data_IF_040593173629
#
_entry.id   IF_040593173629
#
_cell.length_a   1.000
_cell.length_b   1.000
_cell.length_c   1.000
_cell.angle_alpha   90.00
_cell.angle_beta   90.00
_cell.angle_gamma   90.00
#
_symmetry.space_group_name_H-M   'P 1'
#
loop_
_entity.id
_entity.type
_entity.pdbx_description
1 polymer ?
#
# COMPACT_ATOMS: atom_id res chain seq x y z
N UNK A 1 25.57 -26.97 35.77
CA UNK A 1 24.69 -25.71 36.13
C UNK A 1 24.18 -25.70 34.63
N UNK A 2 22.67 -25.51 34.75
CA UNK A 2 21.98 -25.44 34.01
C UNK A 2 21.50 -23.94 33.81
N UNK A 3 21.58 -23.63 32.42
CA UNK A 3 21.08 -22.16 31.93
C UNK A 3 20.02 -22.59 31.62
N UNK A 4 18.37 -21.82 32.34
CA UNK A 4 17.54 -21.86 32.08
C UNK A 4 17.10 -20.39 30.85
N UNK A 5 17.05 -21.14 29.62
CA UNK A 5 16.42 -19.88 28.71
C UNK A 5 15.09 -19.19 28.63
N UNK A 6 15.22 -17.98 29.45
CA UNK A 6 13.91 -17.42 30.12
C UNK A 6 13.48 -16.65 28.39
N UNK A 7 13.09 -16.99 27.51
CA UNK A 7 12.28 -16.48 26.23
C UNK A 7 11.04 -15.66 26.43
N UNK A 8 11.27 -14.84 26.84
CA UNK A 8 10.80 -13.28 26.86
C UNK A 8 9.59 -13.33 25.18
N UNK A 9 8.52 -13.64 25.28
CA UNK A 9 7.29 -13.16 24.78
C UNK A 9 7.78 -11.84 24.42
N UNK A 10 7.93 -11.18 23.83
CA UNK A 10 7.79 -10.02 23.39
C UNK A 10 6.00 -9.90 22.24
N UNK A 11 5.19 -9.50 24.33
CA UNK A 11 4.40 -9.24 23.71
C UNK A 11 4.23 -7.58 23.11
N UNK A 12 4.10 -7.88 21.54
CA UNK A 12 3.25 -6.71 20.62
C UNK A 12 2.20 -6.66 20.33
N UNK A 13 1.50 -6.13 20.16
CA UNK A 13 -0.35 -6.02 19.94
C UNK A 13 -0.49 -7.17 18.50
N UNK A 14 -1.31 -8.12 18.90
CA UNK A 14 -1.31 -9.00 18.19
C UNK A 14 -1.44 -8.56 16.77
N UNK A 15 -0.42 -9.04 15.45
CA UNK A 15 -0.88 -8.25 14.65
C UNK A 15 -2.04 -8.34 13.70
N UNK A 16 -2.69 -9.44 14.10
CA UNK A 16 -3.96 -10.12 13.63
C UNK A 16 -4.89 -8.89 14.14
N UNK A 17 -4.85 -8.52 15.33
CA UNK A 17 -5.93 -7.46 15.86
C UNK A 17 -5.70 -6.30 15.44
N UNK A 18 -4.56 -6.00 15.16
CA UNK A 18 -3.89 -4.63 14.24
C UNK A 18 -4.76 -4.60 12.95
N UNK A 19 -4.46 -5.63 11.99
CA UNK A 19 -4.78 -5.73 10.56
C UNK A 19 -6.98 -5.94 10.47
N UNK A 20 -7.03 -6.56 11.75
CA UNK A 20 -8.58 -6.33 11.84
C UNK A 20 -8.73 -4.69 12.18
N UNK A 21 -8.55 -4.02 12.70
CA UNK A 21 -8.70 -2.80 13.28
C UNK A 21 -8.71 -2.05 12.02
N UNK A 22 -7.86 -2.18 10.95
CA UNK A 22 -7.14 -1.69 9.81
C UNK A 22 -8.33 -2.02 8.34
N UNK A 23 -9.18 -3.45 8.54
CA UNK A 23 -9.75 -3.46 7.96
C UNK A 23 -11.37 -3.00 8.26
N UNK A 24 -11.28 -3.20 9.25
CA UNK A 24 -13.10 -2.46 9.72
C UNK A 24 -13.16 -1.15 9.27
N UNK A 25 -11.92 -0.46 9.92
CA UNK A 25 -11.89 1.13 9.36
C UNK A 25 -11.79 1.43 7.76
N UNK A 26 -11.34 0.13 7.00
CA UNK A 26 -11.41 0.28 5.40
C UNK A 26 -12.86 0.50 5.03
N UNK A 27 -13.46 -0.97 5.37
CA UNK A 27 -15.10 -1.44 5.52
C UNK A 27 -15.95 0.03 5.40
N UNK A 28 -15.39 0.89 6.70
CA UNK A 28 -16.18 1.78 6.86
C UNK A 28 -16.36 3.08 5.56
N UNK A 29 -15.25 3.30 5.21
CA UNK A 29 -15.46 4.24 4.15
C UNK A 29 -16.04 3.69 3.11
N UNK A 30 -16.31 5.23 2.61
CA UNK A 30 -17.56 4.62 0.99
C UNK A 30 -16.05 4.28 0.01
N UNK A 31 -16.91 3.43 -1.02
CA UNK A 31 -15.90 2.53 -2.17
C UNK A 31 -14.86 3.48 -2.75
N UNK A 32 -15.34 4.99 -3.08
CA UNK A 32 -14.02 5.40 -3.90
C UNK A 32 -13.18 5.72 -2.53
N UNK A 33 -13.12 6.48 -1.09
CA UNK A 33 -12.09 6.25 -0.59
C UNK A 33 -11.85 4.93 -0.01
N UNK A 34 -12.53 3.94 -0.50
CA UNK A 34 -11.69 2.74 0.15
C UNK A 34 -10.59 2.06 -1.10
N UNK A 35 -11.32 2.09 -2.57
CA UNK A 35 -10.36 2.44 -3.49
C UNK A 35 -9.08 3.08 -3.20
N UNK A 36 -9.24 4.45 -3.03
CA UNK A 36 -8.06 5.51 -2.75
C UNK A 36 -7.04 5.08 -1.45
N UNK A 37 -7.98 4.57 -0.65
CA UNK A 37 -6.46 4.01 0.47
C UNK A 37 -5.62 2.93 0.30
N UNK A 38 -6.61 1.75 -0.82
CA UNK A 38 -5.66 0.36 -1.16
C UNK A 38 -5.09 1.10 -2.11
N UNK A 39 -5.15 2.01 -2.82
CA UNK A 39 -4.22 2.11 -4.35
C UNK A 39 -3.29 3.06 -3.60
N UNK A 40 -3.15 3.98 -2.09
CA UNK A 40 -2.01 4.06 -1.85
C UNK A 40 -1.48 3.47 -0.55
N UNK A 41 -1.94 2.37 0.30
CA UNK A 41 -0.90 1.12 0.35
C UNK A 41 -0.40 0.24 -0.42
N UNK A 42 -1.01 0.24 -1.90
CA UNK A 42 -0.04 -0.35 -2.79
C UNK A 42 0.99 0.65 -3.00
N UNK A 43 0.69 1.71 -3.51
CA UNK A 43 1.70 2.93 -3.25
C UNK A 43 3.01 2.69 -2.39
N UNK A 44 2.13 2.83 -1.18
CA UNK A 44 3.41 2.75 -0.27
C UNK A 44 4.40 1.26 0.25
N UNK A 45 3.76 0.01 -0.77
CA UNK A 45 4.77 -0.96 -0.85
C UNK A 45 5.52 -0.76 -2.29
N UNK A 46 5.47 -0.28 -3.35
CA UNK A 46 6.29 -0.23 -4.32
C UNK A 46 6.89 0.99 -4.45
N UNK A 47 7.31 1.93 -3.83
CA UNK A 47 7.97 2.75 -4.01
C UNK A 47 9.21 2.83 -3.81
N UNK A 48 10.24 3.18 -4.91
CA UNK A 48 11.72 2.75 -4.70
C UNK A 48 12.13 4.20 -3.80
N UNK A 49 11.90 4.51 -2.82
CA UNK A 49 12.89 5.52 -1.74
C UNK A 49 12.02 6.94 -1.74
N UNK A 50 12.29 7.62 -0.77
CA UNK A 50 12.27 8.89 -0.59
C UNK A 50 12.30 10.19 -1.87
N UNK A 51 11.47 10.62 -2.10
CA UNK A 51 10.97 12.03 -3.25
C UNK A 51 10.15 11.63 -4.34
N UNK A 52 10.03 10.30 -4.46
CA UNK A 52 9.19 9.55 -5.60
C UNK A 52 7.77 9.72 -5.81
N UNK A 53 6.94 9.94 -6.99
CA UNK A 53 6.13 10.17 -7.00
C UNK A 53 4.91 8.88 -6.10
N UNK A 54 5.07 7.78 -6.51
CA UNK A 54 4.67 6.90 -5.42
C UNK A 54 4.50 7.17 -4.00
N UNK A 55 5.93 7.61 -3.24
CA UNK A 55 5.76 8.16 -2.10
C UNK A 55 5.01 9.50 -1.81
N UNK A 56 4.85 10.35 -2.42
CA UNK A 56 4.12 11.25 -2.38
C UNK A 56 2.48 10.87 -2.83
N UNK A 57 2.12 10.25 -3.53
CA UNK A 57 1.05 9.53 -3.37
C UNK A 57 0.57 8.82 -2.48
N UNK A 58 0.95 8.21 -1.91
CA UNK A 58 1.20 7.16 -0.23
C UNK A 58 0.63 8.34 0.72
N UNK A 59 1.94 9.31 0.28
CA UNK A 59 1.50 10.01 1.88
C UNK A 59 0.37 11.32 1.80
N UNK A 60 0.45 11.65 0.39
CA UNK A 60 -0.78 13.04 0.34
C UNK A 60 -1.75 12.34 -0.19
N UNK A 61 -1.89 11.32 -0.66
CA UNK A 61 -3.20 11.29 -1.56
C UNK A 61 -3.48 11.65 -2.84
N UNK A 62 -2.31 13.11 -3.39
CA UNK A 62 -2.27 13.72 -4.68
C UNK A 62 -1.42 12.80 -5.72
N UNK A 63 -2.26 12.07 -6.53
CA UNK A 63 -1.84 11.59 -7.88
C UNK A 63 -1.29 12.45 -9.04
N UNK A 64 -0.35 12.17 -9.40
CA UNK A 64 0.50 13.24 -10.77
C UNK A 64 0.68 12.09 -11.16
N UNK A 65 -0.04 11.53 -12.19
CA UNK A 65 -0.50 10.55 -13.13
C UNK A 65 0.52 10.05 -14.26
N UNK A 66 1.23 11.14 -14.78
CA UNK A 66 2.40 11.16 -15.23
C UNK A 66 3.84 10.46 -14.52
N UNK A 67 3.91 11.45 -13.08
CA UNK A 67 4.80 11.20 -12.85
C UNK A 67 5.33 9.59 -12.07
N UNK A 68 3.78 9.17 -11.53
CA UNK A 68 3.54 7.93 -11.28
C UNK A 68 3.61 6.51 -11.96
N UNK A 69 3.06 6.76 -13.52
CA UNK A 69 2.96 6.30 -14.60
C UNK A 69 4.47 6.21 -14.90
N UNK A 70 5.54 6.96 -15.31
CA UNK A 70 6.60 6.70 -15.22
C UNK A 70 7.61 6.01 -14.26
N UNK A 71 7.22 6.30 -13.00
CA UNK A 71 7.83 5.54 -12.20
C UNK A 71 7.28 4.17 -12.00
N UNK A 72 6.25 3.64 -12.20
CA UNK A 72 5.48 2.43 -12.11
C UNK A 72 6.06 1.34 -13.35
N UNK A 73 6.38 2.10 -14.10
CA UNK A 73 7.25 1.32 -15.79
C UNK A 73 8.66 1.36 -14.90
N UNK A 74 9.07 1.81 -14.33
CA UNK A 74 10.44 1.53 -14.20
C UNK A 74 10.83 0.52 -12.34
N UNK A 75 9.85 0.68 -11.77
CA UNK A 75 9.59 -0.48 -11.11
C UNK A 75 9.48 -2.15 -11.22
N UNK A 76 10.84 -2.48 -10.47
CA UNK A 76 10.99 -4.26 -11.09
C UNK A 76 10.49 -4.83 -9.46
N UNK A 77 9.22 -5.25 -9.45
CA UNK A 77 9.16 -5.98 -8.44
C UNK A 77 9.01 -8.06 -8.62
N UNK A 78 9.31 -8.64 -7.48
CA UNK A 78 9.44 -9.61 -7.73
C UNK A 78 7.96 -10.35 -7.50
N UNK A 79 8.11 -11.50 -9.29
CA UNK A 79 6.79 -12.07 -9.45
C UNK A 79 5.15 -11.94 -8.76
N UNK A 80 5.21 -12.38 -7.26
CA UNK A 80 4.42 -12.75 -6.29
C UNK A 80 3.73 -11.37 -6.45
N UNK A 81 4.47 -10.00 -6.76
CA UNK A 81 3.88 -8.54 -6.31
C UNK A 81 3.14 -8.27 -7.47
N UNK A 82 3.68 -8.52 -8.77
CA UNK A 82 3.27 -8.48 -10.38
C UNK A 82 1.33 -7.73 -9.85
N UNK A 83 0.67 -8.57 -9.34
CA UNK A 83 -0.94 -8.80 -9.20
C UNK A 83 -1.03 -7.20 -8.62
N UNK A 84 -0.32 -6.65 -7.66
CA UNK A 84 -0.42 -5.50 -6.70
C UNK A 84 0.17 -4.51 -7.91
N UNK A 85 1.20 -4.38 -8.83
CA UNK A 85 1.73 -3.42 -9.58
C UNK A 85 0.39 -3.49 -10.78
N UNK A 86 -0.47 -4.21 -11.35
CA UNK A 86 -1.61 -3.92 -12.04
C UNK A 86 -2.97 -3.72 -11.52
N UNK A 87 -2.92 -4.04 -10.30
CA UNK A 87 -4.41 -3.52 -9.30
C UNK A 87 -4.03 -2.27 -9.38
N UNK A 88 -2.70 -1.54 -8.78
CA UNK A 88 -2.57 -0.43 -9.28
C UNK A 88 -2.53 0.52 -9.96
N UNK A 89 -2.25 -0.04 -11.33
CA UNK A 89 -1.71 0.30 -12.55
C UNK A 89 -3.50 1.28 -13.04
N UNK A 90 -4.28 -0.35 -13.00
CA UNK A 90 -6.16 0.01 -13.29
C UNK A 90 -6.03 1.21 -12.80
N UNK A 91 -6.76 1.25 -10.99
CA UNK A 91 -6.93 2.16 -10.34
C UNK A 91 -5.93 3.81 -11.04
N UNK A 92 -5.14 3.97 -11.46
CA UNK A 92 -4.68 5.58 -12.11
C UNK A 92 -5.24 5.39 -13.21
N UNK A 93 -5.34 4.32 -14.12
CA UNK A 93 -5.76 4.76 -15.36
C UNK A 93 -7.12 5.02 -15.37
N UNK A 94 -8.21 4.07 -14.26
CA UNK A 94 -9.34 4.45 -13.94
C UNK A 94 -9.57 6.22 -13.56
N UNK A 95 -8.68 6.30 -12.53
CA UNK A 95 -9.37 7.59 -11.65
C UNK A 95 -8.73 8.77 -12.65
N UNK A 96 -7.93 8.51 -13.86
CA UNK A 96 -7.71 10.19 -15.31
C UNK A 96 -8.78 10.03 -16.14
N UNK A 97 -9.86 8.77 -16.04
CA UNK A 97 -10.58 8.68 -17.63
C UNK A 97 -12.64 8.49 -16.73
N UNK A 98 -12.43 8.83 -15.93
CA UNK A 98 -13.81 9.14 -15.27
C UNK A 98 -14.86 10.25 -15.70
N UNK A 99 -15.16 10.47 -17.24
CA UNK A 99 -16.31 11.26 -17.53
C UNK A 99 -16.64 9.94 -18.67
N UNK A 100 -17.79 9.69 -18.65
CA UNK A 100 -18.86 9.21 -19.56
C UNK A 100 -19.71 9.37 -19.03
#
# INVERSE_FOLDING_TARGET
MTSTITTTRATGPDQTDKARQTIDLLLTLDPDAQQLTLARLVAATLHDGRGTALERFAATGKLDHAAVLDELDRVRVPFEQEAWVDALARHILFASGGRS
#
